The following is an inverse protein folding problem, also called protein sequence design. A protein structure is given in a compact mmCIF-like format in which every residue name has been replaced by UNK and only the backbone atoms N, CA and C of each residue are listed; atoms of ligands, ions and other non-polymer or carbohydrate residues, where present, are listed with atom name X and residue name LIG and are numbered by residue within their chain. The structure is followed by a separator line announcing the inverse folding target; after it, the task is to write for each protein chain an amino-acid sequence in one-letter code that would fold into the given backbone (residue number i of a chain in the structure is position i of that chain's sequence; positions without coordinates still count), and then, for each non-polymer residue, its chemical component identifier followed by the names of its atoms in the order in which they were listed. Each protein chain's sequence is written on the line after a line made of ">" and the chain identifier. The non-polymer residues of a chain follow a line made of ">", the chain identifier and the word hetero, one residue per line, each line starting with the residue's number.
data_IF_319647205143
#
_entry.id   IF_319647205143
#
_cell.length_a   1.000
_cell.length_b   1.000
_cell.length_c   1.000
_cell.angle_alpha   90.00
_cell.angle_beta   90.00
_cell.angle_gamma   90.00
#
_symmetry.space_group_name_H-M   'P 1'
#
loop_
_entity.id
_entity.type
_entity.pdbx_description
1 polymer ?
#
# COMPACT_ATOMS: atom_id res chain seq x y z
N UNK A 1 25.09 -13.10 -4.00
CA UNK A 1 24.73 -14.36 -3.18
C UNK A 1 24.93 -14.62 -2.00
N UNK A 2 23.93 -15.61 -1.38
CA UNK A 2 23.60 -15.51 0.04
C UNK A 2 24.81 -17.04 0.45
N UNK A 3 25.53 -16.89 1.90
CA UNK A 3 26.35 -17.79 2.10
C UNK A 3 26.04 -19.13 2.65
N UNK A 4 24.86 -19.52 2.30
CA UNK A 4 23.82 -21.05 2.68
C UNK A 4 23.22 -20.42 4.10
N UNK A 5 23.05 -19.56 4.71
CA UNK A 5 22.40 -19.33 5.34
C UNK A 5 20.94 -18.60 4.91
N UNK A 6 19.66 -18.87 6.31
CA UNK A 6 18.43 -18.77 5.87
C UNK A 6 17.96 -17.81 4.66
N UNK A 7 17.04 -18.27 3.95
CA UNK A 7 16.64 -17.23 3.15
C UNK A 7 15.60 -16.10 3.93
N UNK A 8 15.73 -15.13 3.23
CA UNK A 8 15.39 -13.61 4.00
C UNK A 8 14.27 -13.51 3.81
N UNK A 9 13.42 -13.45 4.90
CA UNK A 9 11.87 -13.17 4.60
C UNK A 9 11.32 -12.16 3.69
N UNK A 10 10.20 -12.30 3.46
CA UNK A 10 9.44 -11.19 2.02
C UNK A 10 8.83 -10.45 3.31
N UNK A 11 8.86 -8.99 2.12
CA UNK A 11 8.21 -8.12 3.12
C UNK A 11 7.69 -7.06 1.70
N UNK A 12 5.66 -6.39 2.16
CA UNK A 12 4.99 -6.09 1.47
C UNK A 12 5.28 -5.04 1.10
N UNK A 13 5.51 -3.75 0.42
CA UNK A 13 5.92 -2.24 -0.03
C UNK A 13 5.34 -1.99 -1.07
N UNK A 14 4.78 -0.66 -0.97
CA UNK A 14 3.98 0.38 -1.72
C UNK A 14 4.95 0.46 -3.27
N UNK A 15 4.47 0.01 -4.26
CA UNK A 15 5.19 0.50 -5.33
C UNK A 15 5.79 1.86 -5.37
N UNK A 16 5.16 2.52 -5.10
CA UNK A 16 5.74 4.00 -5.74
C UNK A 16 6.64 4.54 -4.58
N UNK A 17 6.97 3.53 -3.29
CA UNK A 17 7.64 4.38 -2.56
C UNK A 17 9.11 3.70 -2.64
N UNK A 18 9.29 2.94 -3.62
CA UNK A 18 10.41 1.93 -4.79
C UNK A 18 10.62 2.94 -5.76
N UNK A 19 10.25 3.67 -6.21
CA UNK A 19 10.36 4.82 -7.46
C UNK A 19 9.65 4.06 -8.58
N UNK A 20 8.79 3.51 -8.41
CA UNK A 20 7.57 3.35 -9.38
C UNK A 20 6.64 4.22 -9.62
N UNK A 21 6.39 4.66 -10.92
CA UNK A 21 6.00 5.99 -11.07
C UNK A 21 4.19 5.52 -10.92
N UNK A 22 3.39 5.08 -10.23
CA UNK A 22 2.20 4.38 -10.02
C UNK A 22 1.26 5.46 -9.32
N UNK A 23 1.79 6.43 -8.27
CA UNK A 23 0.80 7.12 -7.89
C UNK A 23 -0.56 8.00 -8.75
N UNK A 24 -1.35 8.35 -8.04
CA UNK A 24 -2.59 8.64 -8.62
C UNK A 24 -2.25 9.97 -10.17
N UNK A 25 -1.08 10.61 -9.57
CA UNK A 25 -0.50 11.72 -10.45
C UNK A 25 0.48 11.15 -11.51
N UNK A 26 0.74 9.80 -11.53
CA UNK A 26 1.58 9.20 -12.50
C UNK A 26 3.62 9.43 -11.92
N UNK A 27 3.42 9.68 -10.39
CA UNK A 27 4.61 10.02 -10.37
C UNK A 27 4.58 9.07 -9.15
N UNK A 28 6.10 9.16 -8.81
CA UNK A 28 6.83 8.10 -7.46
C UNK A 28 6.94 8.84 -6.38
N UNK A 29 6.40 8.62 -5.35
CA UNK A 29 6.99 8.88 -3.76
C UNK A 29 8.15 8.14 -3.32
N UNK A 30 9.26 8.05 -4.22
CA UNK A 30 10.43 7.66 -3.26
C UNK A 30 10.56 7.57 -1.74
N UNK A 31 11.21 6.88 -1.11
CA UNK A 31 11.46 6.77 0.05
C UNK A 31 12.64 5.95 0.34
N UNK A 32 13.93 6.84 0.31
CA UNK A 32 14.99 6.28 0.74
C UNK A 32 15.39 4.64 1.91
N UNK A 33 14.26 5.07 3.03
CA UNK A 33 14.17 4.17 4.04
C UNK A 33 13.21 2.93 3.52
N UNK A 34 12.15 2.77 3.05
CA UNK A 34 11.62 1.74 2.17
C UNK A 34 13.17 1.21 1.29
N UNK A 35 13.69 1.89 0.18
CA UNK A 35 14.75 1.35 -0.57
C UNK A 35 15.33 -0.01 -0.06
N UNK A 36 16.21 0.67 1.15
CA UNK A 36 17.18 -0.04 2.36
C UNK A 36 15.99 -1.40 2.75
N UNK A 37 15.04 -1.13 2.92
CA UNK A 37 14.36 -2.81 3.27
C UNK A 37 14.96 -3.82 2.17
N UNK A 38 15.55 -3.33 0.82
CA UNK A 38 15.97 -4.80 -0.14
C UNK A 38 17.17 -5.19 0.48
N UNK A 39 18.32 -4.84 1.97
CA UNK A 39 18.65 -5.13 2.42
C UNK A 39 19.28 -6.08 3.12
N UNK A 40 17.82 -6.08 3.50
CA UNK A 40 17.39 -6.84 4.64
C UNK A 40 16.14 -7.93 4.30
N UNK A 41 15.37 -7.49 3.69
CA UNK A 41 14.32 -8.45 3.03
C UNK A 41 14.37 -8.56 1.24
N UNK A 42 12.97 -9.54 1.00
CA UNK A 42 13.00 -9.99 -0.55
C UNK A 42 11.39 -8.68 -0.43
N UNK A 43 11.64 -7.46 -1.03
CA UNK A 43 10.87 -7.09 -1.20
C UNK A 43 9.83 -7.33 -2.71
N UNK A 44 8.57 -7.20 -2.13
CA UNK A 44 6.98 -7.41 -3.00
C UNK A 44 6.60 -6.72 -2.96
N UNK A 45 6.49 -5.17 -4.09
CA UNK A 45 6.28 -4.55 -4.61
C UNK A 45 4.81 -4.88 -5.14
N UNK A 46 4.14 -4.02 -4.41
CA UNK A 46 2.81 -3.63 -5.19
C UNK A 46 1.74 -2.11 -4.98
N UNK A 47 1.61 -2.06 -6.04
CA UNK A 47 0.37 -1.08 -6.16
C UNK A 47 -1.05 -1.05 -6.19
N UNK A 48 -1.73 -1.22 -4.98
CA UNK A 48 -3.09 -2.10 -4.73
C UNK A 48 -4.11 -1.28 -5.66
N UNK A 49 -3.73 0.14 -6.15
CA UNK A 49 -4.66 0.35 -7.08
C UNK A 49 -4.39 0.24 -8.15
N UNK A 50 -3.36 -0.14 -8.81
CA UNK A 50 -3.20 -0.50 -10.10
C UNK A 50 -3.75 -2.32 -10.37
N UNK A 51 -2.98 -3.00 -9.49
CA UNK A 51 -3.52 -3.82 -9.43
C UNK A 51 -5.09 -4.16 -9.40
N UNK A 52 -5.72 -3.38 -8.76
CA UNK A 52 -6.98 -3.17 -8.64
C UNK A 52 -7.96 -3.05 -9.61
N UNK A 53 -7.26 -2.68 -10.84
CA UNK A 53 -7.72 -2.23 -12.36
C UNK A 53 -7.65 -0.63 -12.60
N UNK A 54 -7.47 0.17 -11.47
CA UNK A 54 -7.48 1.83 -11.84
C UNK A 54 -6.11 2.15 -12.93
N UNK A 55 -6.61 3.16 -13.58
CA UNK A 55 -5.44 3.46 -14.92
C UNK A 55 -4.37 4.45 -13.62
N UNK A 56 -3.57 4.44 -14.27
CA UNK A 56 -2.48 5.87 -14.24
C UNK A 56 -1.60 6.70 -15.14
N UNK A 57 -1.86 8.17 -15.20
CA UNK A 57 -2.60 8.93 -13.68
C UNK A 57 -4.23 8.11 -13.52
N UNK A 58 -5.08 8.73 -12.50
CA UNK A 58 -6.36 9.15 -11.98
C UNK A 58 -6.61 9.79 -11.59
N UNK A 59 -7.89 10.01 -11.52
CA UNK A 59 -8.57 11.08 -9.99
C UNK A 59 -8.20 10.50 -8.69
N UNK A 60 -7.52 11.15 -7.74
CA UNK A 60 -7.45 11.10 -6.53
C UNK A 60 -8.89 10.82 -5.40
N UNK A 61 -8.88 9.75 -4.86
CA UNK A 61 -9.92 9.04 -4.11
C UNK A 61 -9.76 9.43 -2.29
N UNK A 62 -10.87 9.33 -2.39
CA UNK A 62 -10.77 9.19 -0.53
C UNK A 62 -11.66 8.07 -0.24
N UNK A 63 -11.19 7.37 1.20
CA UNK A 63 -11.77 6.36 2.11
C UNK A 63 -12.84 7.14 2.69
N UNK A 64 -14.12 7.22 2.29
CA UNK A 64 -15.32 7.29 3.37
C UNK A 64 -15.59 6.87 4.84
N UNK A 65 -16.26 7.80 5.60
CA UNK A 65 -16.68 6.66 6.66
C UNK A 65 -17.44 5.67 6.78
N UNK A 66 -18.54 5.93 5.66
CA UNK A 66 -18.75 4.46 5.66
C UNK A 66 -18.00 3.22 4.67
N UNK A 67 -16.89 3.10 4.50
CA UNK A 67 -15.91 2.27 3.82
C UNK A 67 -16.07 2.15 2.70
N UNK A 68 -16.43 3.10 1.99
CA UNK A 68 -16.76 3.16 0.69
C UNK A 68 -15.34 4.23 0.49
N UNK A 69 -15.27 3.70 -0.93
CA UNK A 69 -14.09 5.20 -1.85
C UNK A 69 -14.14 5.00 -2.78
N UNK A 70 -14.42 6.72 -2.66
CA UNK A 70 -15.17 7.79 -3.85
C UNK A 70 -13.91 8.65 -4.36
N UNK A 71 -13.82 8.59 -5.94
CA UNK A 71 -12.92 9.28 -6.75
C UNK A 71 -13.16 10.81 -6.71
N UNK A 72 -12.54 11.76 -6.57
CA UNK A 72 -12.48 13.17 -6.62
C UNK A 72 -13.46 13.63 -7.89
N UNK A 73 -13.59 12.49 -8.88
CA UNK A 73 -14.55 12.66 -10.17
C UNK A 73 -16.35 12.49 -9.92
N UNK A 74 -16.41 11.88 -8.79
CA UNK A 74 -17.63 11.36 -8.19
C UNK A 74 -17.64 9.81 -8.53
N UNK A 75 -16.56 9.34 -9.24
CA UNK A 75 -17.21 7.73 -9.13
C UNK A 75 -16.59 7.09 -7.81
N UNK A 76 -17.35 5.53 -7.61
CA UNK A 76 -17.30 4.68 -6.27
C UNK A 76 -16.80 3.78 -7.28
N UNK A 77 -15.36 3.79 -6.64
CA UNK A 77 -14.37 2.87 -6.94
C UNK A 77 -13.97 1.70 -5.80
N UNK A 78 -14.88 1.73 -5.06
CA UNK A 78 -14.88 0.56 -4.25
C UNK A 78 -14.35 -0.68 -4.05
N UNK A 79 -14.87 -0.99 -5.66
CA UNK A 79 -14.75 -2.33 -5.81
C UNK A 79 -13.03 -2.56 -6.25
N UNK A 80 -12.61 -1.85 -7.48
CA UNK A 80 -11.44 -1.58 -7.24
C UNK A 80 -10.50 -1.67 -6.37
N UNK A 81 -10.52 -0.64 -5.24
CA UNK A 81 -10.02 -0.54 -4.16
C UNK A 81 -9.60 -2.13 -3.21
N UNK A 82 -11.05 -2.87 -3.21
CA UNK A 82 -11.73 -3.88 -2.69
C UNK A 82 -10.58 -5.16 -3.58
N UNK A 83 -10.76 -5.13 -4.86
CA UNK A 83 -9.33 -5.86 -5.37
C UNK A 83 -8.21 -5.84 -5.13
N UNK A 84 -7.93 -4.50 -5.22
CA UNK A 84 -6.36 -4.38 -4.85
C UNK A 84 -5.92 -4.88 -3.79
N UNK A 85 -6.79 -4.48 -2.81
CA UNK A 85 -6.26 -5.12 -1.41
C UNK A 85 -6.24 -6.87 -1.03
N UNK A 86 -6.85 -7.13 -1.63
CA UNK A 86 -7.48 -8.60 -1.50
C UNK A 86 -6.24 -9.68 -2.77
N UNK A 87 -5.74 -8.91 -3.47
CA UNK A 87 -4.55 -8.73 -4.18
C UNK A 87 -3.98 -9.01 -3.41
N UNK A 88 -3.67 -7.61 -2.90
CA UNK A 88 -1.91 -7.69 -1.66
C UNK A 88 -1.85 -8.55 -0.81
N UNK A 89 -3.02 -8.86 0.11
CA UNK A 89 -3.45 -9.91 0.73
C UNK A 89 -2.44 -11.40 0.46
N UNK A 90 -3.17 -12.01 -0.32
CA UNK A 90 -3.00 -12.86 -1.58
C UNK A 90 -1.14 -12.92 -2.30
N UNK A 91 -0.29 -11.83 -2.53
CA UNK A 91 0.73 -11.46 -2.26
C UNK A 91 1.86 -12.26 -0.81
N UNK A 92 0.99 -11.33 0.17
CA UNK A 92 1.80 -11.91 1.26
C UNK A 92 1.34 -13.13 1.50
N UNK A 93 0.47 -13.90 1.32
CA UNK A 93 0.37 -15.12 1.74
C UNK A 93 0.99 -16.33 0.66
N UNK A 94 1.09 -15.97 -0.15
CA UNK A 94 1.95 -16.69 -1.46
C UNK A 94 3.72 -16.93 -0.70
N UNK A 95 3.83 -15.27 -0.56
CA UNK A 95 5.41 -15.07 -0.56
C UNK A 95 5.77 -15.19 1.50
N UNK A 96 4.72 -15.48 2.22
CA UNK A 96 5.10 -15.71 3.79
C UNK A 96 5.67 -14.07 4.39
N UNK A 97 5.16 -13.38 3.58
CA UNK A 97 5.60 -11.78 4.27
C UNK A 97 4.72 -11.47 5.61
N UNK A 98 5.10 -11.18 6.50
CA UNK A 98 4.38 -10.87 7.95
C UNK A 98 4.86 -9.50 8.17
N UNK A 99 5.38 -8.85 7.32
CA UNK A 99 5.28 -7.34 7.72
C UNK A 99 4.92 -6.41 6.63
N UNK A 100 4.47 -5.21 6.09
CA UNK A 100 4.20 -4.03 4.89
C UNK A 100 4.72 -2.99 5.05
N UNK A 101 5.57 -2.16 4.74
CA UNK A 101 5.20 -1.10 4.69
C UNK A 101 4.85 0.22 3.61
N UNK A 102 4.04 0.73 3.32
CA UNK A 102 2.49 0.88 2.96
C UNK A 102 2.74 2.80 2.88
N UNK A 103 2.44 3.46 1.45
CA UNK A 103 2.30 4.52 1.94
C UNK A 103 1.40 5.66 2.85
N UNK A 104 1.95 6.58 3.42
CA UNK A 104 1.53 7.40 4.69
C UNK A 104 -0.03 8.26 3.77
N UNK A 105 -1.04 8.15 4.50
CA UNK A 105 -1.88 8.91 3.91
C UNK A 105 -3.09 8.11 2.95
N UNK A 106 -2.22 7.60 2.77
CA UNK A 106 -3.18 6.91 1.21
C UNK A 106 -4.51 6.20 1.53
N UNK A 107 -5.54 6.43 0.92
CA UNK A 107 -6.79 5.53 0.46
C UNK A 107 -6.60 4.12 0.57
N UNK A 108 -5.69 3.70 0.10
CA UNK A 108 -5.21 2.36 -0.50
C UNK A 108 -4.70 1.74 1.36
N UNK A 109 -3.24 2.51 1.25
CA UNK A 109 -1.84 2.31 1.85
C UNK A 109 -1.76 2.77 3.38
N UNK A 110 -2.49 4.05 3.41
CA UNK A 110 -2.65 4.43 4.56
C UNK A 110 -2.86 3.55 6.18
N UNK A 111 -1.67 3.67 6.93
CA UNK A 111 -1.86 2.79 8.25
C UNK A 111 -2.21 3.65 9.41
N UNK A 112 -2.24 4.75 9.72
CA UNK A 112 -2.25 5.63 10.56
C UNK A 112 -3.56 6.98 10.53
N UNK A 113 -3.37 7.50 9.27
CA UNK A 113 -4.34 8.79 8.84
C UNK A 113 -4.69 8.54 7.07
N UNK A 114 -6.12 9.05 7.08
CA UNK A 114 -6.25 9.10 5.68
C UNK A 114 -7.04 10.76 5.68
N UNK A 115 -6.81 11.30 4.48
CA UNK A 115 -8.51 11.73 4.15
C UNK A 115 -9.29 12.04 3.92
N UNK A 116 -10.47 12.55 4.56
CA UNK A 116 -11.88 12.96 4.41
C UNK A 116 -12.16 14.14 4.43
N UNK A 117 -12.58 14.50 3.45
CA UNK A 117 -12.93 16.18 2.97
C UNK A 117 -11.89 16.66 3.29
N UNK A 118 -11.03 16.49 2.37
CA UNK A 118 -9.40 16.96 2.82
C UNK A 118 -8.60 17.45 4.04
N UNK A 119 -9.43 16.60 4.71
CA UNK A 119 -8.82 16.49 6.23
C UNK A 119 -7.88 15.17 6.75
N UNK A 120 -7.09 15.45 7.19
CA UNK A 120 -6.89 14.14 7.85
C UNK A 120 -7.35 13.63 9.39
N UNK A 121 -7.51 12.34 8.87
CA UNK A 121 -8.52 11.64 10.16
C UNK A 121 -7.47 11.04 10.41
N UNK A 122 -7.66 10.15 12.14
CA UNK A 122 -7.49 8.64 12.17
C UNK A 122 -8.45 7.81 11.39
N UNK A 123 -7.15 6.54 10.68
CA UNK A 123 -7.76 5.77 10.01
C UNK A 123 -7.02 5.05 8.92
N UNK A 124 -7.60 3.73 8.51
CA UNK A 124 -6.73 3.02 7.67
C UNK A 124 -7.23 3.30 5.77
N UNK A 125 -6.24 2.78 5.31
CA UNK A 125 -6.52 2.43 3.95
C UNK A 125 -7.05 0.55 3.30
N UNK A 126 -8.12 0.72 2.89
CA UNK A 126 -8.57 -0.26 2.52
C UNK A 126 -7.58 -1.45 2.45
N UNK A 127 -6.26 -1.18 2.00
CA UNK A 127 -4.93 -2.68 1.98
C UNK A 127 -4.49 -2.49 3.09
N UNK A 128 -4.11 -1.35 3.53
CA UNK A 128 -3.66 -1.63 5.36
C UNK A 128 -4.69 -2.45 5.84
N UNK A 129 -5.55 -1.98 6.07
CA UNK A 129 -7.22 -3.02 7.26
C UNK A 129 -6.98 -4.30 6.73
N UNK A 130 -7.11 -4.93 5.34
CA UNK A 130 -7.31 -5.88 5.06
C UNK A 130 -5.70 -6.43 5.45
N UNK A 131 -4.43 -5.95 4.86
CA UNK A 131 -3.15 -6.96 5.85
C UNK A 131 -3.22 -6.78 7.36
N UNK A 132 -3.54 -5.92 7.49
CA UNK A 132 -3.87 -5.96 9.40
C UNK A 132 -4.53 -7.03 9.82
N UNK A 133 -5.69 -7.52 9.20
CA UNK A 133 -6.72 -8.02 9.26
C UNK A 133 -6.25 -9.62 9.17
N UNK A 134 -5.24 -9.62 8.09
CA UNK A 134 -4.62 -11.11 7.72
C UNK A 134 -3.42 -11.43 8.92
N UNK A 135 -3.40 -10.32 9.69
CA UNK A 135 -2.14 -11.14 10.37
C UNK A 135 -0.86 -10.09 10.43
N UNK A 136 -0.90 -9.34 8.94
CA UNK A 136 0.42 -8.96 8.95
C UNK A 136 0.74 -7.27 9.56
N UNK A 137 2.03 -7.24 10.00
CA UNK A 137 2.19 -5.98 10.95
C UNK A 137 1.87 -4.98 10.00
N UNK A 138 1.36 -3.90 10.06
CA UNK A 138 1.39 -2.81 8.47
C UNK A 138 2.45 -1.31 9.38
N UNK A 139 3.27 -1.01 8.46
CA UNK A 139 3.85 0.15 9.20
C UNK A 139 3.81 1.33 7.69
N UNK A 140 3.82 2.69 8.21
CA UNK A 140 4.38 3.55 7.20
C UNK A 140 5.75 3.84 6.96
N UNK A 141 6.05 4.68 5.42
CA UNK A 141 7.63 4.78 5.30
C UNK A 141 8.09 6.00 6.58
N UNK A 142 7.05 6.43 6.67
CA UNK A 142 7.52 7.32 8.36
C UNK A 142 7.67 6.81 9.25
N UNK A 143 7.26 5.30 9.56
CA UNK A 143 7.75 4.98 10.61
C UNK A 143 9.49 4.00 10.75
N UNK A 144 9.94 4.16 9.60
CA UNK A 144 10.87 3.61 9.67
C UNK A 144 11.89 4.99 10.07
N UNK A 145 11.97 6.28 10.07
CA UNK A 145 12.21 7.14 10.31
C UNK A 145 13.06 7.27 11.78
#
# INVERSE_FOLDING_TARGET
>A
MRDGTAPRAAIVVSACLLGVRCNHRGDASPSQAAMKLADEFHVVAVCPETVGGLPTPRPAAERRPDGRVRAADGADVTAAYTRGAAAAVEMARITGARQAVLKARSPSCGCHQIYVDDHLVEGEGVTAQALREAGVEVRSEEDLL
#
